data_IF_609751768442
#
_entry.id   IF_609751768442
#
_cell.length_a   1.000
_cell.length_b   1.000
_cell.length_c   1.000
_cell.angle_alpha   90.00
_cell.angle_beta   90.00
_cell.angle_gamma   90.00
#
_symmetry.space_group_name_H-M   'P 1'
#
loop_
_entity.id
_entity.type
_entity.pdbx_description
1 polymer ?
#
# COMPACT_ATOMS: atom_id res chain seq x y z
N UNK A 1 -30.38 24.05 35.47
CA UNK A 1 -29.81 22.94 34.85
C UNK A 1 -28.62 22.16 35.39
N UNK A 2 -29.01 20.87 36.06
CA UNK A 2 -27.52 20.33 36.59
C UNK A 2 -26.48 19.76 35.45
N UNK A 3 -25.08 19.95 35.70
CA UNK A 3 -24.10 19.58 34.84
C UNK A 3 -23.78 18.49 34.65
N UNK A 4 -23.55 17.15 34.24
CA UNK A 4 -23.30 15.78 34.51
C UNK A 4 -21.83 15.75 33.68
N UNK A 5 -20.82 15.94 34.73
CA UNK A 5 -19.21 15.65 34.32
C UNK A 5 -19.53 14.29 33.94
N UNK A 6 -18.62 13.82 33.08
CA UNK A 6 -17.80 12.36 33.26
C UNK A 6 -16.89 12.52 33.40
N UNK A 7 -15.81 11.86 34.68
CA UNK A 7 -14.44 12.11 34.51
C UNK A 7 -13.85 10.12 34.15
N UNK A 8 -13.76 9.83 33.27
CA UNK A 8 -13.45 9.03 32.37
C UNK A 8 -13.57 8.76 31.04
N UNK A 9 -13.21 7.57 31.21
CA UNK A 9 -13.04 7.42 29.69
C UNK A 9 -14.39 6.36 28.80
N UNK A 10 -15.20 7.30 27.65
CA UNK A 10 -16.28 6.22 27.88
C UNK A 10 -16.11 5.69 26.36
N UNK A 11 -16.25 4.17 26.62
CA UNK A 11 -16.49 3.33 25.48
C UNK A 11 -17.57 3.24 25.27
N UNK A 12 -17.93 3.53 23.84
CA UNK A 12 -19.09 3.54 23.08
C UNK A 12 -19.16 2.91 21.75
N UNK A 13 -19.80 1.60 21.69
CA UNK A 13 -19.34 0.38 20.64
C UNK A 13 -20.50 1.06 19.73
N UNK A 14 -19.75 1.52 18.50
CA UNK A 14 -20.71 2.12 17.06
C UNK A 14 -20.74 3.83 16.91
N UNK A 15 -21.51 4.21 16.45
CA UNK A 15 -21.04 5.90 15.81
C UNK A 15 -21.77 6.74 17.11
N UNK A 16 -20.97 7.52 17.54
CA UNK A 16 -20.96 8.72 18.77
C UNK A 16 -21.82 9.76 17.50
N UNK A 17 -23.07 9.95 17.55
CA UNK A 17 -23.27 11.60 16.80
C UNK A 17 -23.63 12.33 18.11
N UNK A 18 -22.68 13.10 17.94
CA UNK A 18 -22.75 14.55 19.19
C UNK A 18 -24.00 15.45 17.81
N UNK A 19 -24.87 15.63 19.09
CA UNK A 19 -26.16 16.36 18.51
C UNK A 19 -25.95 17.78 19.31
N UNK A 20 -25.13 18.94 18.67
CA UNK A 20 -24.68 20.20 19.32
C UNK A 20 -22.99 20.41 19.44
N UNK A 21 -22.87 21.55 19.78
CA UNK A 21 -21.68 22.32 19.74
C UNK A 21 -20.58 21.43 21.04
N UNK A 22 -19.49 20.75 20.21
CA UNK A 22 -18.50 19.91 20.85
C UNK A 22 -18.14 21.37 22.05
N UNK A 23 -18.35 20.66 23.28
CA UNK A 23 -17.69 21.92 24.58
C UNK A 23 -15.62 22.17 24.39
N UNK A 24 -15.67 23.16 24.57
CA UNK A 24 -14.33 24.10 24.88
C UNK A 24 -13.37 23.01 25.88
N UNK A 25 -12.39 22.40 25.22
CA UNK A 25 -11.87 21.20 25.93
C UNK A 25 -11.65 20.21 25.22
N UNK A 26 -12.27 19.64 24.05
CA UNK A 26 -11.84 18.65 23.17
C UNK A 26 -11.52 19.10 21.69
N UNK A 27 -9.71 19.05 22.07
CA UNK A 27 -9.27 19.48 20.41
C UNK A 27 -10.04 18.43 19.53
N UNK A 28 -10.14 18.67 17.88
CA UNK A 28 -10.59 17.87 16.95
C UNK A 28 -9.62 16.93 17.00
N UNK A 29 -8.06 17.66 17.18
CA UNK A 29 -6.85 16.92 17.03
C UNK A 29 -6.74 16.21 17.82
N UNK A 30 -8.04 15.67 18.88
CA UNK A 30 -7.94 14.01 19.95
C UNK A 30 -8.95 13.19 19.08
N UNK A 31 -9.30 13.51 18.13
CA UNK A 31 -10.66 12.50 17.45
C UNK A 31 -9.25 11.82 16.45
N UNK A 32 -9.36 10.79 16.36
CA UNK A 32 -8.74 9.40 15.96
C UNK A 32 -9.39 8.97 15.07
N UNK A 33 -9.65 9.38 13.59
CA UNK A 33 -10.31 8.44 12.40
C UNK A 33 -9.47 7.30 12.10
N UNK A 34 -9.71 6.03 12.42
CA UNK A 34 -9.04 4.81 11.56
C UNK A 34 -9.35 4.41 10.20
N UNK A 35 -8.04 4.48 9.75
CA UNK A 35 -7.82 4.22 8.44
C UNK A 35 -8.92 4.77 7.42
N UNK A 36 -9.59 6.00 7.92
CA UNK A 36 -10.58 6.68 6.73
C UNK A 36 -9.49 7.32 6.22
N UNK A 37 -8.94 7.87 6.16
CA UNK A 37 -7.57 8.14 4.83
C UNK A 37 -7.45 7.17 4.27
N UNK A 38 -7.73 7.40 2.79
CA UNK A 38 -6.74 6.87 1.63
C UNK A 38 -6.67 7.22 0.54
N UNK A 39 -4.97 6.99 0.33
CA UNK A 39 -4.09 7.65 -0.87
C UNK A 39 -3.73 6.66 -1.70
N UNK A 40 -4.10 7.15 -3.22
CA UNK A 40 -4.26 6.42 -3.96
C UNK A 40 -2.87 6.38 -4.92
N UNK A 41 -1.66 5.90 -5.03
CA UNK A 41 -0.26 5.47 -5.24
C UNK A 41 -0.09 5.68 -7.24
N UNK A 42 -0.31 6.57 -7.71
CA UNK A 42 0.05 6.46 -8.99
C UNK A 42 0.57 5.80 -10.08
N UNK A 43 0.40 5.05 -10.81
CA UNK A 43 1.49 3.79 -11.14
C UNK A 43 2.43 4.61 -12.15
N UNK A 44 2.44 5.53 -12.56
CA UNK A 44 3.05 6.65 -13.45
C UNK A 44 3.94 7.45 -12.80
N UNK A 45 4.52 7.20 -11.18
CA UNK A 45 5.12 7.78 -10.35
C UNK A 45 6.46 6.87 -9.62
N UNK A 46 5.44 5.81 -9.79
CA UNK A 46 6.34 4.52 -9.75
C UNK A 46 7.68 4.07 -9.93
N UNK A 47 8.92 3.93 -9.89
CA UNK A 47 10.51 3.54 -10.48
C UNK A 47 11.04 2.58 -10.41
N UNK A 48 11.65 2.19 -11.48
CA UNK A 48 12.68 1.24 -11.18
C UNK A 48 13.61 1.08 -10.01
N UNK A 49 13.37 0.24 -9.13
CA UNK A 49 13.45 -0.25 -7.73
C UNK A 49 15.02 0.17 -7.45
N UNK A 50 16.04 0.41 -8.21
CA UNK A 50 17.48 -0.07 -8.40
C UNK A 50 17.74 1.27 -8.75
N UNK A 51 17.10 1.68 -9.83
CA UNK A 51 17.42 2.89 -11.18
C UNK A 51 16.12 4.39 -10.97
N UNK A 52 15.73 4.82 -9.79
CA UNK A 52 15.29 5.55 -9.45
C UNK A 52 14.63 6.79 -10.07
N UNK A 53 15.72 6.95 -11.06
CA UNK A 53 15.69 7.88 -12.04
C UNK A 53 14.86 8.08 -13.32
N UNK A 54 14.50 5.84 -13.29
CA UNK A 54 13.89 5.66 -14.33
C UNK A 54 12.07 5.53 -14.05
N UNK A 55 11.29 5.24 -14.45
CA UNK A 55 10.03 5.25 -14.60
C UNK A 55 10.10 3.94 -14.87
N UNK A 56 8.94 3.22 -14.56
CA UNK A 56 8.84 1.35 -15.01
C UNK A 56 8.29 1.61 -16.79
N UNK A 57 9.08 0.55 -16.71
CA UNK A 57 9.01 0.02 -18.45
C UNK A 57 7.51 -0.44 -18.98
N UNK A 58 7.03 -0.13 -20.02
CA UNK A 58 5.80 -0.54 -20.53
C UNK A 58 5.22 -1.72 -20.61
N UNK A 59 6.76 -2.90 -20.34
CA UNK A 59 6.90 -4.33 -20.59
C UNK A 59 7.88 -4.91 -19.38
N UNK A 60 7.05 -5.40 -18.53
CA UNK A 60 7.92 -5.53 -17.30
C UNK A 60 9.14 -6.32 -17.92
N UNK A 61 10.71 -6.28 -17.04
CA UNK A 61 11.99 -6.66 -17.64
C UNK A 61 12.87 -6.75 -16.48
N UNK A 62 13.86 -8.44 -16.64
CA UNK A 62 14.45 -8.77 -15.60
C UNK A 62 13.41 -8.55 -14.58
N UNK A 63 14.48 -7.37 -13.40
CA UNK A 63 13.45 -7.68 -12.09
C UNK A 63 12.92 -6.19 -11.68
N UNK A 64 12.19 -5.75 -13.29
CA UNK A 64 11.10 -4.71 -12.62
C UNK A 64 9.76 -5.09 -13.20
N UNK A 65 8.66 -4.55 -12.69
CA UNK A 65 7.29 -4.79 -13.27
C UNK A 65 7.38 -3.99 -14.17
N UNK A 66 6.44 -4.37 -15.14
CA UNK A 66 6.11 -2.75 -16.05
C UNK A 66 4.71 -2.34 -16.05
N UNK A 67 4.83 -1.50 -16.19
CA UNK A 67 3.45 -0.57 -16.58
C UNK A 67 2.59 -0.27 -17.77
N UNK A 68 1.66 -1.83 -18.13
CA UNK A 68 0.76 -1.64 -18.99
C UNK A 68 -0.43 -0.90 -19.22
N UNK A 69 -1.15 -0.92 -19.87
CA UNK A 69 -2.85 -0.28 -20.49
C UNK A 69 -2.69 -0.85 -21.76
N UNK A 70 -3.98 0.32 -22.14
CA UNK A 70 -4.42 0.02 -23.40
C UNK A 70 -3.77 1.21 -24.21
N UNK A 71 -3.42 1.00 -25.89
CA UNK A 71 -2.83 1.95 -26.43
C UNK A 71 -4.39 3.04 -26.81
N UNK A 72 -5.08 2.38 -26.64
CA UNK A 72 -6.70 3.25 -27.05
C UNK A 72 -7.15 3.25 -25.73
N UNK A 73 -7.22 4.89 -25.38
CA UNK A 73 -7.82 5.60 -24.42
C UNK A 73 -9.29 5.07 -24.21
N UNK A 74 -9.82 4.61 -23.02
CA UNK A 74 -11.16 4.36 -22.67
C UNK A 74 -11.36 2.65 -22.56
N UNK A 75 -10.18 2.41 -23.30
CA UNK A 75 -10.11 0.36 -23.56
C UNK A 75 -9.87 -0.29 -22.41
N UNK A 76 -8.40 0.13 -21.62
CA UNK A 76 -8.07 -0.76 -20.23
C UNK A 76 -7.35 0.52 -19.62
N UNK A 77 -7.61 0.50 -17.87
CA UNK A 77 -6.80 1.42 -17.28
C UNK A 77 -5.59 0.95 -16.93
N UNK A 78 -3.94 1.80 -16.89
CA UNK A 78 -3.59 1.46 -16.59
C UNK A 78 -3.59 -0.03 -15.19
N UNK A 79 -2.20 -0.80 -15.54
CA UNK A 79 -2.10 -1.64 -14.60
C UNK A 79 -0.73 -2.06 -14.08
N UNK A 80 -0.27 -2.48 -13.04
CA UNK A 80 1.20 -3.54 -13.06
C UNK A 80 0.99 -4.31 -13.71
N UNK A 81 1.88 -5.53 -14.40
CA UNK A 81 2.31 -6.99 -15.05
C UNK A 81 3.72 -7.16 -14.38
N UNK A 82 4.31 -8.68 -14.27
CA UNK A 82 5.09 -9.03 -13.98
C UNK A 82 5.49 -10.00 -15.70
N UNK A 83 6.98 -10.22 -15.66
CA UNK A 83 6.88 -11.30 -16.95
C UNK A 83 6.35 -12.52 -17.09
N UNK A 84 6.17 -12.89 -18.03
CA UNK A 84 5.76 -14.11 -17.92
C UNK A 84 6.72 -15.05 -16.84
N UNK A 85 6.41 -16.18 -16.68
CA UNK A 85 6.97 -17.18 -15.41
C UNK A 85 7.13 -18.30 -15.82
N UNK A 86 6.58 -18.47 -17.25
CA UNK A 86 6.31 -20.07 -17.67
C UNK A 86 7.54 -20.80 -17.54
N UNK A 87 7.86 -21.77 -16.90
CA UNK A 87 8.92 -22.54 -16.42
C UNK A 87 9.38 -21.90 -15.51
N UNK A 88 9.17 -21.09 -15.02
CA UNK A 88 10.99 -20.39 -14.14
C UNK A 88 9.77 -19.57 -12.97
N UNK A 89 11.38 -19.38 -12.41
CA UNK A 89 11.09 -18.19 -11.25
C UNK A 89 11.28 -16.85 -11.69
N UNK A 90 10.22 -15.94 -11.52
CA UNK A 90 10.23 -14.40 -11.86
C UNK A 90 9.94 -13.85 -10.79
N UNK A 91 11.03 -12.55 -9.96
CA UNK A 91 10.65 -11.67 -8.81
C UNK A 91 10.66 -10.47 -9.52
N UNK A 92 10.11 -9.43 -9.28
CA UNK A 92 9.93 -8.26 -9.94
C UNK A 92 9.47 -7.65 -9.12
N UNK A 93 10.06 -6.28 -8.85
CA UNK A 93 9.72 -5.39 -8.05
C UNK A 93 9.03 -3.56 -8.47
N UNK A 94 8.30 -2.77 -8.00
CA UNK A 94 8.24 -1.58 -8.01
C UNK A 94 8.54 -0.92 -7.04
N UNK A 95 9.11 0.56 -6.82
CA UNK A 95 9.20 1.05 -5.78
C UNK A 95 8.59 2.77 -6.07
N UNK A 96 8.21 3.66 -5.24
CA UNK A 96 7.69 4.63 -5.14
C UNK A 96 8.03 5.58 -3.40
N UNK A 97 7.61 6.55 -3.23
CA UNK A 97 7.92 7.41 -2.33
C UNK A 97 6.88 7.87 -1.40
N UNK A 98 6.19 7.77 -0.43
CA UNK A 98 4.82 8.34 0.48
C UNK A 98 5.15 9.28 1.30
N UNK A 99 4.75 10.50 1.45
CA UNK A 99 4.77 11.21 2.16
C UNK A 99 3.85 11.39 2.96
N UNK A 100 4.18 11.30 4.31
CA UNK A 100 2.78 11.36 5.54
C UNK A 100 2.06 12.76 5.43
N UNK A 101 0.84 12.72 5.40
CA UNK A 101 0.21 13.98 5.32
C UNK A 101 0.24 14.72 6.85
N UNK A 102 0.18 16.21 6.83
CA UNK A 102 0.54 16.77 7.99
C UNK A 102 -0.77 15.83 8.90
N UNK A 103 -2.49 16.01 8.72
CA UNK A 103 -2.96 14.99 9.37
C UNK A 103 -3.24 13.68 10.05
N UNK A 104 -1.81 12.81 9.67
CA UNK A 104 -1.54 11.68 10.00
C UNK A 104 -0.97 11.61 11.36
N UNK A 105 -1.72 10.46 11.82
CA UNK A 105 -1.60 10.58 14.30
C UNK A 105 -0.48 9.67 14.00
N UNK A 106 0.56 11.03 14.80
CA UNK A 106 1.90 10.22 15.17
C UNK A 106 1.71 8.67 15.93
N UNK A 107 2.86 8.27 15.26
CA UNK A 107 2.75 6.34 15.91
C UNK A 107 1.76 5.82 15.75
N UNK A 108 0.83 5.75 14.96
CA UNK A 108 -0.27 4.76 14.47
C UNK A 108 0.72 4.17 13.20
N UNK A 109 -0.07 2.83 13.59
CA UNK A 109 0.27 2.01 11.89
C UNK A 109 -0.25 2.74 10.77
N UNK A 110 -0.12 2.20 9.45
CA UNK A 110 -0.72 2.88 7.89
C UNK A 110 -0.52 1.37 7.62
N UNK A 111 -1.37 1.03 6.32
CA UNK A 111 -1.31 0.49 5.50
C UNK A 111 -1.22 0.43 4.07
N UNK A 112 -0.28 -0.62 3.42
CA UNK A 112 -0.49 -0.53 1.89
C UNK A 112 -1.40 -1.56 2.00
N UNK A 113 -2.06 -0.78 0.90
CA UNK A 113 -3.41 -1.62 -0.05
C UNK A 113 -3.21 -2.31 -1.41
N UNK A 114 -3.08 -3.40 -2.17
CA UNK A 114 -2.84 -3.91 -3.24
C UNK A 114 -3.84 -4.72 -4.04
N UNK A 115 -4.57 -4.22 -4.65
CA UNK A 115 -5.94 -4.99 -5.66
C UNK A 115 -4.89 -5.86 -6.40
N UNK A 116 -4.41 -6.67 -6.45
CA UNK A 116 -4.04 -7.67 -7.22
C UNK A 116 -4.51 -9.22 -7.61
N UNK A 117 -3.85 -9.64 -8.45
CA UNK A 117 -4.46 -11.51 -8.81
C UNK A 117 -3.50 -11.80 -9.82
N UNK A 118 -4.00 -12.77 -10.39
CA UNK A 118 -2.92 -13.23 -11.91
C UNK A 118 -4.09 -12.88 -12.99
N UNK A 119 -3.39 -12.63 -13.58
CA UNK A 119 -3.46 -12.40 -15.27
C UNK A 119 -3.46 -13.57 -16.09
N UNK A 120 -2.60 -14.81 -15.58
CA UNK A 120 -3.25 -15.92 -16.20
C UNK A 120 -2.61 -16.47 -14.87
N UNK A 121 -3.62 -17.38 -14.11
CA UNK A 121 -3.57 -18.01 -12.92
C UNK A 121 -1.83 -19.56 -13.53
N UNK A 122 -1.28 -19.45 -12.20
CA UNK A 122 -0.15 -20.59 -12.00
C UNK A 122 -1.17 -21.88 -11.83
N UNK A 123 -0.97 -23.03 -12.20
CA UNK A 123 -1.41 -24.07 -11.92
C UNK A 123 -0.67 -24.77 -11.30
N UNK A 124 1.02 -25.10 -11.53
CA UNK A 124 1.81 -26.05 -10.59
C UNK A 124 2.72 -24.88 -10.31
N UNK A 125 2.50 -24.11 -9.28
CA UNK A 125 3.34 -23.15 -8.48
C UNK A 125 2.72 -21.96 -7.37
N UNK A 126 3.09 -20.96 -7.37
CA UNK A 126 2.42 -19.71 -6.33
C UNK A 126 3.14 -18.73 -6.97
N UNK A 127 2.34 -17.92 -6.64
CA UNK A 127 2.29 -16.51 -6.86
C UNK A 127 1.86 -15.70 -5.68
N UNK A 128 3.12 -14.52 -5.46
CA UNK A 128 2.95 -13.64 -3.84
C UNK A 128 2.88 -12.17 -4.46
N UNK A 129 2.29 -11.52 -3.41
CA UNK A 129 2.74 -10.26 -3.58
C UNK A 129 3.23 -9.82 -2.36
N UNK A 130 4.56 -9.24 -2.40
CA UNK A 130 4.76 -8.33 -0.95
C UNK A 130 5.42 -6.83 -0.95
N UNK A 131 5.09 -6.57 0.03
CA UNK A 131 5.67 -4.86 0.45
C UNK A 131 6.63 -4.91 1.32
N UNK A 132 7.87 -4.14 1.25
CA UNK A 132 9.01 -3.32 2.21
C UNK A 132 8.72 -1.85 2.20
N UNK A 133 9.02 -1.42 3.33
CA UNK A 133 9.14 0.24 3.93
C UNK A 133 9.52 0.52 4.55
N UNK A 134 10.43 1.36 4.24
CA UNK A 134 11.72 2.08 4.98
C UNK A 134 11.43 4.00 5.30
N UNK A 135 11.79 4.01 6.59
CA UNK A 135 11.14 5.53 6.81
C UNK A 135 12.72 6.31 6.16
N UNK A 136 12.59 7.47 5.67
CA UNK A 136 13.58 8.21 5.36
C UNK A 136 14.33 8.81 6.08
N UNK A 137 15.18 9.55 5.88
CA UNK A 137 15.91 9.99 7.19
C UNK A 137 15.78 11.53 6.67
N UNK A 138 15.62 11.97 5.18
CA UNK A 138 15.35 13.43 4.57
C UNK A 138 17.02 13.55 4.43
N UNK A 139 17.99 12.85 4.72
CA UNK A 139 19.34 12.96 4.13
C UNK A 139 20.08 11.79 3.07
N UNK A 140 19.28 11.15 2.69
CA UNK A 140 19.05 10.47 1.47
C UNK A 140 19.50 9.00 2.00
N UNK A 141 19.61 8.59 3.14
CA UNK A 141 19.71 7.05 3.43
C UNK A 141 18.37 7.02 4.23
N UNK A 142 17.97 5.22 4.50
CA UNK A 142 16.61 5.03 5.50
C UNK A 142 17.17 5.17 6.80
N UNK A 143 16.30 5.15 7.47
CA UNK A 143 16.85 5.02 8.98
C UNK A 143 15.72 3.89 9.56
N UNK A 144 16.36 2.85 9.90
CA UNK A 144 15.90 1.11 10.66
C UNK A 144 16.14 0.13 9.83
N UNK A 145 15.02 -0.62 10.35
CA UNK A 145 14.69 -1.71 9.67
C UNK A 145 13.52 -1.54 8.60
N UNK A 146 12.99 -2.36 7.77
CA UNK A 146 11.81 -2.62 7.09
C UNK A 146 10.90 -2.73 8.02
N UNK A 147 9.65 -1.63 8.30
CA UNK A 147 8.41 -1.40 8.98
C UNK A 147 7.26 -2.39 8.70
N UNK A 148 7.39 -3.22 7.56
CA UNK A 148 6.28 -4.11 7.13
C UNK A 148 6.67 -5.39 7.28
N UNK A 149 5.74 -6.13 8.44
CA UNK A 149 6.58 -7.41 8.87
C UNK A 149 5.51 -8.86 8.13
N UNK A 150 4.34 -8.15 7.38
CA UNK A 150 3.25 -9.38 6.79
C UNK A 150 3.90 -9.83 5.70
N UNK A 151 4.69 -11.28 5.60
CA UNK A 151 4.87 -11.87 4.91
C UNK A 151 4.11 -12.40 3.27
N UNK A 152 4.25 -12.38 2.48
CA UNK A 152 3.74 -11.74 1.18
C UNK A 152 2.41 -13.21 1.24
N UNK A 153 1.22 -12.86 1.05
CA UNK A 153 0.50 -13.26 0.82
C UNK A 153 0.37 -14.02 -0.52
N UNK A 154 -0.80 -14.71 -0.81
CA UNK A 154 -1.14 -15.38 -1.94
C UNK A 154 -1.97 -14.61 -2.81
N UNK A 155 -1.81 -14.35 -4.10
CA UNK A 155 -2.47 -13.77 -5.33
C UNK A 155 -2.56 -14.80 -6.15
N UNK A 156 -2.39 -16.00 -6.19
CA UNK A 156 -2.98 -16.90 -7.73
C UNK A 156 -4.33 -17.20 -7.55
N UNK A 157 -4.99 -16.00 -8.32
CA UNK A 157 -6.22 -16.30 -8.74
C UNK A 157 -6.88 -14.81 -9.71
N UNK A 158 -7.34 -15.68 -10.46
CA UNK A 158 -7.91 -14.71 -11.49
C UNK A 158 -8.91 -13.75 -11.33
N UNK A 159 -9.50 -13.32 -9.99
CA UNK A 159 -10.68 -13.01 -9.50
C UNK A 159 -9.11 -12.28 -8.73
N UNK A 160 -9.10 -10.85 -9.11
CA UNK A 160 -8.66 -10.00 -8.43
C UNK A 160 -9.01 -9.77 -6.97
N UNK A 161 -8.28 -9.40 -5.32
CA UNK A 161 -8.62 -9.53 -3.91
C UNK A 161 -7.53 -8.51 -3.63
N UNK A 162 -7.90 -7.83 -2.81
CA UNK A 162 -6.89 -6.69 -1.75
C UNK A 162 -6.37 -7.59 -0.97
N UNK A 163 -4.95 -7.00 -0.99
CA UNK A 163 -4.24 -7.95 -0.14
C UNK A 163 -3.13 -6.30 0.87
N UNK A 164 -3.50 -6.76 2.13
CA UNK A 164 -3.23 -5.31 3.07
C UNK A 164 -1.85 -5.65 3.96
N UNK A 165 -0.90 -4.77 3.60
CA UNK A 165 -0.12 -5.07 4.40
C UNK A 165 0.09 -3.53 5.40
N UNK A 166 0.67 -4.51 6.69
CA UNK A 166 1.04 -3.18 7.81
C UNK A 166 2.17 -2.82 8.16
N UNK A 167 2.20 -1.70 7.91
CA UNK A 167 3.44 -0.75 8.14
C UNK A 167 3.64 -0.39 9.38
N UNK A 168 4.60 -0.37 10.30
CA UNK A 168 4.74 -0.56 11.68
C UNK A 168 4.75 1.36 12.35
N UNK A 169 3.92 1.92 12.98
CA UNK A 169 3.92 3.22 12.97
C UNK A 169 4.60 3.92 14.01
N UNK A 170 5.23 2.98 14.73
CA UNK A 170 6.10 3.55 16.55
C UNK A 170 7.06 4.55 15.93
N UNK A 171 7.70 4.41 14.68
CA UNK A 171 8.80 5.95 14.51
C UNK A 171 8.06 7.31 13.47
N UNK A 172 6.96 6.87 13.10
CA UNK A 172 6.07 7.39 12.02
C UNK A 172 5.30 8.51 12.88
N UNK A 173 5.75 9.81 12.16
CA UNK A 173 5.30 11.08 12.25
C UNK A 173 4.51 11.96 10.93
N UNK A 174 3.70 12.98 11.21
CA UNK A 174 3.70 14.05 10.19
C UNK A 174 4.55 14.30 9.30
N UNK A 175 4.30 14.37 8.00
CA UNK A 175 5.60 15.00 7.14
C UNK A 175 6.36 13.88 6.75
N UNK A 176 6.81 12.57 7.55
CA UNK A 176 7.78 11.67 7.53
C UNK A 176 7.67 11.23 5.64
N UNK A 177 8.84 10.21 5.25
CA UNK A 177 8.55 9.78 4.00
C UNK A 177 9.11 8.44 3.87
N UNK A 178 8.30 7.61 4.01
CA UNK A 178 8.16 6.05 3.51
C UNK A 178 8.71 6.18 2.06
N UNK A 179 9.55 5.45 2.08
CA UNK A 179 10.53 4.55 0.66
C UNK A 179 9.62 3.16 0.67
N UNK A 180 8.99 2.84 -0.60
CA UNK A 180 7.83 1.55 -0.30
C UNK A 180 8.10 0.78 -1.48
N UNK A 181 8.42 -0.43 -1.70
CA UNK A 181 8.93 -1.30 -2.39
C UNK A 181 7.91 -2.15 -2.65
N UNK A 182 7.24 -2.62 -3.75
CA UNK A 182 6.10 -3.71 -4.10
C UNK A 182 7.32 -4.57 -4.79
N UNK A 183 7.00 -6.02 -4.31
CA UNK A 183 7.50 -7.28 -4.88
C UNK A 183 6.50 -8.32 -5.36
N UNK A 184 6.75 -8.52 -6.10
CA UNK A 184 6.02 -9.69 -7.07
C UNK A 184 6.63 -11.04 -7.33
N UNK A 185 6.42 -11.89 -7.28
CA UNK A 185 7.15 -12.92 -6.92
C UNK A 185 6.15 -14.73 -7.74
N UNK A 186 6.65 -14.95 -8.89
CA UNK A 186 5.51 -16.10 -9.39
C UNK A 186 6.68 -16.77 -9.67
N UNK A 187 6.09 -18.48 -9.31
CA UNK A 187 6.96 -19.43 -9.68
C UNK A 187 5.91 -20.80 -10.64
N UNK A 188 6.37 -20.95 -11.57
CA UNK A 188 5.52 -22.07 -12.17
C UNK A 188 6.71 -23.08 -12.67
N UNK A 189 6.09 -24.39 -12.86
CA UNK A 189 6.56 -25.16 -13.49
C UNK A 189 6.40 -25.65 -14.71
N UNK A 190 4.82 -25.42 -15.11
CA UNK A 190 4.58 -25.24 -16.56
C UNK A 190 4.97 -24.51 -17.40
N UNK A 191 4.67 -24.63 -18.47
CA UNK A 191 5.26 -23.81 -19.74
C UNK A 191 3.83 -22.64 -20.53
N UNK A 192 3.22 -22.71 -19.77
CA UNK A 192 2.30 -21.76 -19.72
C UNK A 192 2.12 -20.26 -19.57
N UNK A 193 1.43 -19.37 -20.11
CA UNK A 193 2.08 -17.71 -20.00
C UNK A 193 1.47 -17.71 -18.44
N UNK A 194 1.87 -17.23 -17.47
CA UNK A 194 1.44 -16.90 -16.18
C UNK A 194 2.14 -15.03 -15.90
N UNK A 195 1.55 -14.41 -15.64
CA UNK A 195 1.68 -13.12 -15.05
C UNK A 195 1.00 -12.82 -13.87
N UNK A 196 1.56 -12.01 -12.74
CA UNK A 196 1.19 -11.01 -11.56
C UNK A 196 0.15 -10.12 -12.10
N UNK A 197 -0.78 -9.52 -12.00
CA UNK A 197 -1.54 -8.31 -11.99
C UNK A 197 -1.83 -7.99 -11.13
N UNK A 198 -1.69 -6.54 -10.99
CA UNK A 198 -2.12 -5.31 -10.00
C UNK A 198 -2.83 -4.31 -10.72
N UNK A 199 -3.96 -4.34 -10.66
CA UNK A 199 -4.62 -2.59 -10.85
C UNK A 199 -4.59 -1.63 -9.71
N UNK A 200 -4.41 -1.30 -8.67
CA UNK A 200 -4.68 -0.36 -7.59
C UNK A 200 -3.25 -0.72 -6.67
N UNK A 201 -2.73 0.41 -6.28
CA UNK A 201 -2.19 0.39 -4.91
C UNK A 201 -2.65 1.61 -4.37
N UNK A 202 -2.86 1.44 -2.89
CA UNK A 202 -3.11 2.96 -1.70
C UNK A 202 -2.64 2.51 -0.86
N UNK A 203 -2.39 3.76 0.28
CA UNK A 203 -2.23 3.63 1.30
C UNK A 203 -3.41 4.39 2.49
N UNK A 204 -3.39 3.50 3.55
CA UNK A 204 -4.21 4.02 3.99
C UNK A 204 -3.74 4.11 5.58
N UNK A 205 -4.23 5.26 5.95
CA UNK A 205 -3.96 6.06 6.99
C UNK A 205 -4.95 6.19 8.29
N UNK A 206 -4.76 6.07 9.50
CA UNK A 206 -5.25 7.11 10.46
C UNK A 206 -4.98 8.49 10.82
N UNK A 207 -6.03 9.48 10.76
CA UNK A 207 -5.80 10.82 10.15
C UNK A 207 -6.35 11.42 11.92
N UNK A 208 -6.18 12.92 12.11
CA UNK A 208 -6.91 13.57 12.87
C UNK A 208 -7.79 14.10 12.39
N UNK A 209 -9.00 14.31 12.86
CA UNK A 209 -10.53 14.48 12.39
C UNK A 209 -10.72 16.58 12.69
#
# INVERSE_FOLDING_TARGET
MARTEFQGSIFVPGDITIAGNIVPGISRSSIVQEDLAEYGVSFTEMRVHDALSSLLPATATADDLGLAGSTTYGTASPYLLSSNAGSTTVTQYARWQFQLPPEYVAGQSCRVSIHCGAGTAVSDGTMTVDVSAYLSDDEGAVSGSDLVTTSGPDCNSLTMSTKSFVVTGTTLTPGATLDCRMVAAVTDSATATVYFKAGRVKMLLDIQG
#
